data_IF_360282659401
#
_entry.id   IF_360282659401
#
_cell.length_a   1.000
_cell.length_b   1.000
_cell.length_c   1.000
_cell.angle_alpha   90.00
_cell.angle_beta   90.00
_cell.angle_gamma   90.00
#
_symmetry.space_group_name_H-M   'P 1'
#
loop_
_entity.id
_entity.type
_entity.pdbx_description
1 polymer ?
#
# COMPACT_ATOMS: atom_id res chain seq x y z
N UNK A 1 -4.42 29.10 8.30
CA UNK A 1 -4.02 28.40 9.12
C UNK A 1 -2.90 28.32 8.93
N UNK A 2 -1.78 28.91 9.72
CA UNK A 2 -0.46 29.09 9.20
C UNK A 2 0.32 28.81 11.16
N UNK A 3 -0.42 27.62 11.79
CA UNK A 3 0.54 27.01 12.89
C UNK A 3 0.83 25.87 12.62
N UNK A 4 2.36 26.01 13.56
CA UNK A 4 2.99 23.95 13.09
C UNK A 4 2.47 23.43 13.83
N UNK A 5 2.27 22.12 13.22
CA UNK A 5 1.66 21.06 13.96
C UNK A 5 2.34 20.09 14.55
N UNK A 6 2.42 21.06 16.31
CA UNK A 6 3.02 20.57 17.41
C UNK A 6 2.02 19.40 18.12
N UNK A 7 2.79 18.81 19.08
CA UNK A 7 1.76 18.44 19.88
C UNK A 7 0.66 19.03 21.01
N UNK A 8 1.19 20.76 21.30
CA UNK A 8 0.50 21.86 21.92
C UNK A 8 -0.56 22.20 21.05
N UNK A 9 -0.20 22.42 19.66
CA UNK A 9 -1.47 22.58 18.94
C UNK A 9 -2.22 21.99 18.71
N UNK A 10 -2.25 20.52 18.77
CA UNK A 10 -2.81 19.54 17.88
C UNK A 10 -3.95 19.43 18.92
N UNK A 11 -3.53 19.42 20.39
CA UNK A 11 -4.16 19.36 21.34
C UNK A 11 -4.96 20.27 21.85
N UNK A 12 -4.52 21.72 21.78
CA UNK A 12 -5.64 22.66 21.79
C UNK A 12 -6.77 22.58 20.58
N UNK A 13 -6.47 22.25 19.93
CA UNK A 13 -7.58 22.49 18.58
C UNK A 13 -8.17 20.62 18.89
N UNK A 14 -7.68 19.77 19.08
CA UNK A 14 -9.09 18.96 19.48
C UNK A 14 -10.13 19.33 20.43
N UNK A 15 -9.38 20.12 21.71
CA UNK A 15 -10.15 20.39 22.64
C UNK A 15 -11.03 21.54 22.25
N UNK A 16 -10.57 22.83 21.14
CA UNK A 16 -11.19 23.44 20.85
C UNK A 16 -12.79 22.95 19.96
N UNK A 17 -12.34 22.07 18.88
CA UNK A 17 -13.27 21.03 18.63
C UNK A 17 -14.26 20.61 19.48
N UNK A 18 -13.85 19.56 20.59
CA UNK A 18 -14.19 19.29 21.51
C UNK A 18 -15.51 19.97 22.52
N UNK A 19 -15.32 21.05 22.16
CA UNK A 19 -16.38 22.03 23.09
C UNK A 19 -17.26 22.63 21.60
N UNK A 20 -16.31 23.13 20.55
CA UNK A 20 -17.25 23.54 19.19
C UNK A 20 -18.53 22.77 18.95
N UNK A 21 -18.31 21.23 18.97
CA UNK A 21 -19.39 20.52 19.10
C UNK A 21 -20.12 20.12 19.83
N UNK A 22 -20.08 20.16 21.43
CA UNK A 22 -20.28 20.48 22.66
C UNK A 22 -20.30 19.19 22.99
N UNK A 23 -19.29 18.43 22.87
CA UNK A 23 -19.13 16.57 22.99
C UNK A 23 -18.03 16.17 24.03
N UNK A 24 -18.17 17.46 24.89
CA UNK A 24 -17.89 17.25 26.25
C UNK A 24 -18.18 16.28 27.11
N UNK A 25 -17.40 15.17 27.73
CA UNK A 25 -17.68 13.53 28.35
C UNK A 25 -18.72 12.67 27.59
N UNK A 26 -18.49 13.12 26.24
CA UNK A 26 -18.82 11.90 25.30
C UNK A 26 -18.14 11.30 24.55
N UNK A 27 -16.66 11.89 24.08
CA UNK A 27 -15.77 11.48 23.50
C UNK A 27 -15.47 10.23 24.22
N UNK A 28 -15.22 8.85 23.99
CA UNK A 28 -14.79 7.65 24.48
C UNK A 28 -13.26 7.42 24.38
N UNK A 29 -13.27 7.50 23.19
CA UNK A 29 -11.66 7.57 22.84
C UNK A 29 -11.28 8.27 21.62
N UNK A 30 -9.90 8.57 21.37
CA UNK A 30 -9.60 8.84 19.85
C UNK A 30 -8.81 7.81 19.40
N UNK A 31 -8.72 7.79 18.12
CA UNK A 31 -7.99 6.78 17.21
C UNK A 31 -7.06 7.39 16.56
N UNK A 32 -5.98 7.56 16.51
CA UNK A 32 -4.74 8.42 15.41
C UNK A 32 -3.49 7.30 15.00
N UNK A 33 -3.20 7.80 14.05
CA UNK A 33 -2.10 6.93 13.03
C UNK A 33 -0.69 7.02 14.28
N UNK A 34 -0.74 7.14 15.08
CA UNK A 34 0.63 6.91 15.85
C UNK A 34 1.77 7.70 15.60
N UNK A 35 1.74 8.90 14.59
CA UNK A 35 2.23 9.99 14.85
C UNK A 35 3.11 10.60 16.28
N UNK A 36 4.30 11.14 15.97
CA UNK A 36 4.90 11.58 17.17
C UNK A 36 3.98 12.77 17.79
N UNK A 37 3.60 13.67 17.23
CA UNK A 37 2.78 14.63 17.66
C UNK A 37 1.53 14.81 17.87
N UNK A 38 0.81 13.18 17.09
CA UNK A 38 -0.49 13.06 17.50
C UNK A 38 -0.33 12.15 19.50
N UNK A 39 0.79 11.45 18.93
CA UNK A 39 0.92 10.62 20.41
C UNK A 39 1.34 12.14 21.41
N UNK A 40 1.71 13.22 21.60
CA UNK A 40 2.12 13.81 22.64
C UNK A 40 0.75 14.94 22.77
N UNK A 41 0.02 14.80 21.52
CA UNK A 41 -1.47 15.54 21.79
C UNK A 41 -2.39 15.13 22.59
N UNK A 42 -2.50 13.36 21.86
CA UNK A 42 -3.39 12.76 23.17
C UNK A 42 -3.13 12.70 24.66
N UNK A 43 -1.67 12.42 24.73
CA UNK A 43 -1.15 12.67 26.26
C UNK A 43 -1.75 14.13 27.14
N UNK A 44 -2.47 14.96 26.30
CA UNK A 44 -2.88 16.15 26.70
C UNK A 44 -4.42 16.41 26.61
N UNK A 45 -5.13 15.29 26.31
CA UNK A 45 -6.38 15.26 26.15
C UNK A 45 -6.92 14.38 27.05
N UNK A 46 -8.64 14.36 27.53
CA UNK A 46 -9.56 13.59 28.50
C UNK A 46 -9.71 12.20 28.08
N UNK A 47 -9.54 11.66 26.53
CA UNK A 47 -10.57 11.19 26.03
C UNK A 47 -8.97 9.62 25.77
N UNK A 48 -9.97 8.35 25.70
CA UNK A 48 -8.57 7.47 25.82
C UNK A 48 -7.79 7.15 24.20
N UNK A 49 -6.77 6.99 24.51
CA UNK A 49 -6.08 6.60 23.19
C UNK A 49 -5.49 5.95 23.33
N UNK A 50 -6.09 5.60 21.57
CA UNK A 50 -5.87 4.23 20.53
C UNK A 50 -4.80 4.73 19.33
N UNK A 51 -3.83 3.97 19.23
CA UNK A 51 -3.62 2.98 18.00
C UNK A 51 -4.37 2.80 17.25
N UNK A 52 -4.17 3.72 15.60
CA UNK A 52 -4.64 2.90 14.51
C UNK A 52 -3.95 1.30 14.07
N UNK A 53 -4.38 0.77 14.84
CA UNK A 53 -4.07 -1.15 14.54
C UNK A 53 -3.46 -1.26 12.95
N UNK A 54 -3.90 -0.62 11.64
CA UNK A 54 -3.44 -0.94 10.36
C UNK A 54 -2.65 -0.07 10.59
N UNK A 55 -2.31 1.20 11.02
CA UNK A 55 -1.13 1.81 11.05
C UNK A 55 0.26 1.10 11.84
N UNK A 56 -0.44 0.86 12.93
CA UNK A 56 0.70 0.20 13.84
C UNK A 56 1.56 -1.55 13.18
N UNK A 57 0.51 -1.92 12.52
CA UNK A 57 1.01 -3.07 11.36
C UNK A 57 1.74 -2.48 10.01
N UNK A 58 1.74 -1.40 9.87
CA UNK A 58 2.73 -0.73 8.35
C UNK A 58 3.58 -0.11 9.17
N UNK A 59 3.72 0.06 9.83
CA UNK A 59 5.17 0.68 10.70
C UNK A 59 5.95 -0.95 11.31
N UNK A 60 5.55 -2.22 11.27
CA UNK A 60 6.31 -2.77 11.28
C UNK A 60 6.83 -3.64 10.18
N UNK A 61 6.07 -3.28 8.74
CA UNK A 61 6.20 -3.74 7.54
C UNK A 61 7.14 -2.99 6.70
N UNK A 62 7.34 -1.00 7.25
CA UNK A 62 7.99 -0.72 6.48
C UNK A 62 9.67 -0.57 6.31
N UNK A 63 10.13 -1.33 7.67
CA UNK A 63 11.41 -1.14 7.88
C UNK A 63 11.57 -2.66 6.83
N UNK A 64 10.88 -3.46 7.59
CA UNK A 64 11.00 -5.31 6.45
C UNK A 64 11.13 -4.90 5.28
N UNK A 65 10.09 -4.04 4.69
CA UNK A 65 10.71 -3.87 3.00
C UNK A 65 11.66 -2.66 2.08
N UNK A 66 12.32 -2.21 3.40
CA UNK A 66 13.65 -1.57 3.30
C UNK A 66 14.64 -2.61 3.73
N UNK A 67 14.55 -3.82 4.07
CA UNK A 67 15.58 -5.01 3.86
C UNK A 67 16.35 -5.21 2.73
N UNK A 68 17.61 -4.68 2.38
CA UNK A 68 17.92 -4.94 0.75
C UNK A 68 17.66 -6.41 -0.13
N UNK A 69 17.54 -7.19 0.58
CA UNK A 69 16.82 -8.58 -0.18
C UNK A 69 15.03 -8.20 -0.69
N UNK A 70 14.43 -8.07 0.38
CA UNK A 70 12.66 -7.33 0.08
C UNK A 70 13.02 -5.96 -0.76
N UNK A 71 13.84 -5.09 -0.83
CA UNK A 71 13.91 -3.99 -1.22
C UNK A 71 13.86 -4.32 -2.67
N UNK A 72 15.18 -5.38 -3.04
CA UNK A 72 15.47 -5.91 -4.48
C UNK A 72 14.28 -6.60 -5.20
N UNK A 73 13.44 -7.33 -4.23
CA UNK A 73 12.40 -8.20 -4.73
C UNK A 73 11.33 -7.10 -5.22
N UNK A 74 11.07 -6.41 -3.96
CA UNK A 74 9.78 -5.52 -4.43
C UNK A 74 9.97 -4.34 -5.62
N UNK A 75 11.23 -3.79 -5.70
CA UNK A 75 11.75 -3.15 -6.79
C UNK A 75 11.58 -3.84 -8.42
N UNK A 76 12.02 -5.17 -8.12
CA UNK A 76 12.01 -6.28 -9.72
C UNK A 76 10.42 -6.61 -9.88
N UNK A 77 10.02 -6.80 -8.81
CA UNK A 77 8.48 -6.55 -8.76
C UNK A 77 7.54 -5.68 -9.33
N UNK A 78 7.84 -3.93 -9.27
CA UNK A 78 7.36 -2.45 -9.79
C UNK A 78 7.69 -2.97 -11.14
N UNK A 79 9.14 -2.81 -11.78
CA UNK A 79 9.37 -3.24 -12.79
C UNK A 79 8.93 -4.26 -13.86
N UNK A 80 8.03 -5.23 -13.18
CA UNK A 80 7.51 -6.48 -13.76
C UNK A 80 6.29 -5.63 -14.44
N UNK A 81 5.44 -5.52 -13.50
CA UNK A 81 4.13 -5.15 -13.03
C UNK A 81 4.14 -3.88 -14.07
N UNK A 82 5.35 -3.10 -13.54
CA UNK A 82 5.12 -1.35 -14.72
C UNK A 82 5.12 -1.56 -16.16
N UNK A 83 5.89 -2.44 -16.49
CA UNK A 83 6.36 -3.05 -17.88
C UNK A 83 5.08 -3.85 -18.78
N UNK A 84 4.67 -5.01 -17.94
CA UNK A 84 3.69 -5.47 -18.52
C UNK A 84 1.80 -4.49 -18.98
N UNK A 85 2.40 -3.63 -17.16
CA UNK A 85 0.65 -2.38 -17.87
C UNK A 85 1.17 -1.63 -18.89
N UNK A 86 2.14 -1.55 -19.09
CA UNK A 86 2.47 -0.42 -20.14
C UNK A 86 1.89 -1.12 -21.45
N UNK A 87 2.30 -2.26 -21.46
CA UNK A 87 1.42 -2.77 -23.35
C UNK A 87 0.30 -3.26 -22.86
N UNK A 88 -0.82 -2.62 -24.11
CA UNK A 88 -1.79 -3.29 -23.95
C UNK A 88 -1.98 -4.69 -24.36
N UNK A 89 -1.32 -4.72 -25.84
CA UNK A 89 -1.45 -6.15 -26.39
C UNK A 89 -0.98 -7.27 -25.15
N UNK A 90 0.25 -7.04 -24.61
CA UNK A 90 0.33 -8.23 -23.59
C UNK A 90 -0.60 -8.37 -22.25
N UNK A 91 -1.54 -7.02 -22.11
CA UNK A 91 -2.58 -6.91 -20.90
C UNK A 91 -3.82 -7.74 -21.46
N UNK A 92 -3.91 -7.40 -22.36
CA UNK A 92 -5.05 -8.18 -23.36
C UNK A 92 -4.98 -9.93 -23.95
N UNK A 93 -3.32 -10.13 -23.84
CA UNK A 93 -3.33 -11.48 -24.19
C UNK A 93 -3.12 -12.61 -22.60
N UNK A 94 -2.68 -11.10 -21.41
CA UNK A 94 -2.80 -12.26 -20.42
C UNK A 94 -4.09 -12.38 -19.73
N UNK A 95 -5.21 -11.51 -20.48
CA UNK A 95 -6.42 -12.03 -19.86
C UNK A 95 -7.06 -12.81 -20.65
N UNK A 96 -7.13 -13.19 -21.81
CA UNK A 96 -7.19 -14.44 -22.91
C UNK A 96 -6.46 -15.79 -21.96
N UNK A 97 -5.35 -15.70 -21.30
CA UNK A 97 -4.73 -17.16 -20.85
C UNK A 97 -5.18 -17.15 -19.73
N UNK A 98 -5.95 -16.10 -18.99
CA UNK A 98 -6.44 -16.60 -17.70
C UNK A 98 -7.68 -16.97 -17.69
N UNK A 99 -8.37 -16.60 -18.93
CA UNK A 99 -9.90 -17.64 -19.56
C UNK A 99 -9.36 -18.75 -19.89
N UNK A 100 -8.47 -19.03 -20.78
CA UNK A 100 -7.84 -20.54 -21.57
C UNK A 100 -7.38 -21.23 -20.29
N UNK A 101 -6.82 -20.55 -18.89
CA UNK A 101 -6.64 -21.77 -17.82
C UNK A 101 -7.71 -21.81 -16.65
N UNK A 102 -8.48 -21.05 -16.90
CA UNK A 102 -9.78 -20.95 -15.95
C UNK A 102 -8.93 -20.89 -14.80
N UNK A 103 -8.48 -19.48 -14.52
CA UNK A 103 -7.73 -18.86 -13.49
C UNK A 103 -8.90 -17.28 -13.33
N UNK A 104 -8.68 -16.58 -12.48
CA UNK A 104 -9.15 -15.80 -12.04
C UNK A 104 -8.80 -14.39 -12.55
N UNK A 105 -9.57 -13.69 -13.17
CA UNK A 105 -8.96 -12.36 -13.88
C UNK A 105 -8.50 -11.14 -13.61
N UNK A 106 -7.62 -11.72 -12.49
CA UNK A 106 -7.21 -10.45 -11.51
C UNK A 106 -6.39 -9.86 -12.30
N UNK A 107 -6.33 -8.67 -12.31
CA UNK A 107 -5.14 -7.54 -13.03
C UNK A 107 -4.24 -7.64 -12.53
N UNK A 108 -2.92 -6.92 -12.81
CA UNK A 108 -1.87 -6.68 -12.15
C UNK A 108 -2.12 -5.23 -10.92
N UNK A 109 -1.95 -5.00 -10.27
CA UNK A 109 -1.86 -4.34 -9.38
C UNK A 109 -0.31 -3.06 -9.52
N UNK A 110 -0.55 -2.02 -9.30
CA UNK A 110 1.05 -1.54 -9.46
C UNK A 110 0.98 -0.90 -8.08
N UNK A 111 2.35 -1.17 -7.33
CA UNK A 111 2.50 -0.65 -5.65
C UNK A 111 2.25 1.07 -5.83
N UNK A 112 2.22 1.37 -5.04
CA UNK A 112 1.67 2.99 -4.47
C UNK A 112 2.16 3.19 -3.43
N UNK A 113 3.27 3.65 -2.92
CA UNK A 113 3.85 4.16 -1.45
C UNK A 113 3.05 4.51 -1.01
N UNK A 114 2.16 5.70 -0.91
CA UNK A 114 0.77 6.01 0.00
C UNK A 114 -0.33 5.38 0.23
N UNK A 115 -0.24 3.79 -0.62
CA UNK A 115 -1.69 2.97 -0.20
C UNK A 115 -0.96 2.14 0.46
N UNK A 116 -1.26 1.87 1.64
CA UNK A 116 -0.60 1.02 2.38
C UNK A 116 -0.74 -0.47 2.38
N UNK A 117 -1.94 -0.74 1.47
CA UNK A 117 -1.84 -2.20 1.13
C UNK A 117 -1.12 -2.97 -0.59
N UNK A 118 -0.60 -1.76 -1.54
CA UNK A 118 -0.52 -1.91 -2.33
C UNK A 118 0.81 -2.65 -3.19
N UNK A 119 1.48 -2.82 -2.09
CA UNK A 119 2.69 -3.76 -1.99
C UNK A 119 2.53 -5.50 -1.65
N UNK A 120 1.63 -5.57 -0.90
CA UNK A 120 1.00 -6.68 -0.56
C UNK A 120 -0.11 -7.15 -1.95
N UNK A 121 -0.77 -6.62 -2.45
CA UNK A 121 -1.56 -6.70 -3.52
C UNK A 121 -0.99 -7.05 -4.55
N UNK A 122 0.17 -6.51 -4.94
CA UNK A 122 1.11 -6.26 -6.01
C UNK A 122 1.42 -7.91 -6.50
N UNK A 123 2.60 -8.24 -4.85
CA UNK A 123 2.97 -9.18 -4.49
C UNK A 123 2.18 -10.50 -4.94
N UNK A 124 0.86 -10.74 -4.36
CA UNK A 124 -0.40 -11.89 -4.12
C UNK A 124 -0.78 -11.84 -5.90
N UNK A 125 -1.01 -10.61 -5.85
CA UNK A 125 -1.68 -10.90 -7.78
C UNK A 125 -0.52 -11.49 -8.81
N UNK A 126 1.01 -10.81 -8.52
CA UNK A 126 2.25 -11.84 -9.27
C UNK A 126 2.32 -13.03 -8.66
N UNK A 127 2.02 -13.76 -7.87
CA UNK A 127 2.29 -15.41 -7.03
C UNK A 127 0.90 -15.50 -7.90
N UNK A 128 -0.34 -15.03 -7.89
CA UNK A 128 -1.85 -15.60 -8.37
C UNK A 128 -1.70 -15.87 -10.27
N UNK A 129 -1.21 -14.93 -10.93
CA UNK A 129 -1.01 -14.96 -12.09
C UNK A 129 0.28 -16.03 -12.61
N UNK A 130 1.63 -16.14 -11.74
CA UNK A 130 2.40 -16.78 -12.42
C UNK A 130 2.65 -17.22 -13.41
N UNK A 131 1.51 -18.15 -13.44
CA UNK A 131 1.67 -19.41 -14.29
C UNK A 131 0.75 -18.43 -15.81
N UNK A 132 0.33 -17.53 -15.31
CA UNK A 132 -0.05 -16.83 -16.91
C UNK A 132 0.91 -16.14 -17.31
N UNK A 133 1.76 -14.92 -16.12
CA UNK A 133 3.29 -14.54 -16.55
C UNK A 133 4.22 -14.89 -16.95
N UNK A 134 4.57 -16.74 -16.69
CA UNK A 134 5.48 -16.85 -17.61
C UNK A 134 5.17 -17.36 -18.75
N UNK A 135 3.48 -17.90 -19.37
CA UNK A 135 3.03 -18.34 -20.51
C UNK A 135 3.20 -17.03 -21.60
N UNK A 136 2.74 -15.88 -21.09
CA UNK A 136 2.99 -14.57 -22.16
C UNK A 136 4.65 -14.27 -22.26
N UNK A 137 5.41 -14.34 -20.79
CA UNK A 137 7.14 -13.72 -21.16
C UNK A 137 7.69 -14.79 -21.70
N UNK A 138 7.26 -15.96 -21.93
CA UNK A 138 8.31 -17.03 -23.34
C UNK A 138 7.48 -16.56 -24.51
N UNK A 139 5.89 -16.60 -24.86
CA UNK A 139 5.86 -16.20 -26.47
C UNK A 139 6.12 -14.95 -26.92
N UNK A 140 7.50 -15.28 -27.65
CA UNK A 140 8.08 -14.01 -28.67
C UNK A 140 7.29 -13.48 -29.49
N UNK A 141 6.15 -13.63 -29.80
CA UNK A 141 5.00 -13.73 -30.99
C UNK A 141 4.16 -11.81 -29.96
N UNK A 142 4.49 -12.75 -28.68
CA UNK A 142 3.91 -10.96 -28.02
C UNK A 142 5.07 -10.30 -26.89
N UNK A 143 5.80 -10.68 -26.53
CA UNK A 143 7.11 -10.15 -25.54
C UNK A 143 8.31 -10.04 -26.23
N UNK A 144 8.67 -9.01 -26.39
CA UNK A 144 10.41 -9.39 -27.03
C UNK A 144 11.35 -10.09 -26.76
N UNK A 145 11.98 -10.45 -27.04
CA UNK A 145 13.39 -11.49 -26.46
C UNK A 145 14.11 -10.90 -25.21
N UNK A 146 14.25 -9.44 -25.92
CA UNK A 146 15.07 -8.61 -24.87
C UNK A 146 14.32 -7.87 -23.55
N UNK A 147 13.07 -8.94 -23.51
CA UNK A 147 11.96 -8.59 -21.84
C UNK A 147 12.16 -9.69 -21.15
N UNK A 148 12.21 -10.95 -21.97
CA UNK A 148 12.46 -12.55 -21.14
C UNK A 148 12.99 -12.19 -19.91
N UNK A 149 14.19 -11.72 -19.82
CA UNK A 149 14.99 -11.60 -18.75
C UNK A 149 14.43 -11.16 -17.51
N UNK A 150 13.00 -10.46 -17.44
CA UNK A 150 12.63 -9.48 -16.28
C UNK A 150 11.83 -11.06 -15.49
N UNK A 151 11.67 -12.42 -16.02
CA UNK A 151 11.16 -13.32 -15.37
C UNK A 151 12.43 -14.51 -14.72
N UNK A 152 13.25 -13.92 -15.33
CA UNK A 152 14.73 -14.79 -14.61
C UNK A 152 15.85 -13.94 -13.46
#
# INVERSE_FOLDING_TARGET
MHERHTGENLSERLKSTDSEFELDGKIVSSVHDNARNMNCASEKCDFEDMKCFVHTIQLCIKPFLEIPASAKLTTHARKLVGHLKHSTDITAEMRKRQNLFGLRQNELVQDVVTRWNSTQLMLEHLCEQCRVLTDVMLDTTVTKKSDTHMIL
#
